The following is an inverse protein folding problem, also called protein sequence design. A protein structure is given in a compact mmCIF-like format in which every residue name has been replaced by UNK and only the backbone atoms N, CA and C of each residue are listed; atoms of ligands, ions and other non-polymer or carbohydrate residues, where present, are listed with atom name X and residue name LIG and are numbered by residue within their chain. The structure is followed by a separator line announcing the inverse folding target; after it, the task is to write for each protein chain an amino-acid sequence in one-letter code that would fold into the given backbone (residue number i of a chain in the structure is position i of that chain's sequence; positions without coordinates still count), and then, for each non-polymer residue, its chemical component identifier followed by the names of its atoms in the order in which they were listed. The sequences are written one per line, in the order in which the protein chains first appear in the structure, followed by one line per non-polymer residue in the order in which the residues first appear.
data_IF_651939186014
#
_entry.id   IF_651939186014
#
_cell.length_a   1.000
_cell.length_b   1.000
_cell.length_c   1.000
_cell.angle_alpha   90.00
_cell.angle_beta   90.00
_cell.angle_gamma   90.00
#
_symmetry.space_group_name_H-M   'P 1'
#
loop_
_entity.id
_entity.type
_entity.pdbx_description
1 polymer ?
#
# COMPACT_ATOMS: atom_id res chain seq x y z
N UNK A 1 51.42 22.27 -12.01
CA UNK A 1 50.80 21.78 -10.27
C UNK A 1 49.41 21.26 -10.12
N UNK A 2 48.63 21.31 -11.63
CA UNK A 2 46.99 21.56 -12.05
C UNK A 2 46.55 20.18 -12.43
N UNK A 3 46.60 19.04 -11.73
CA UNK A 3 45.99 17.90 -12.06
C UNK A 3 45.25 17.20 -11.08
N UNK A 4 45.64 17.03 -10.21
CA UNK A 4 45.27 16.74 -8.83
C UNK A 4 43.83 17.26 -8.42
N UNK A 5 43.68 18.58 -8.49
CA UNK A 5 42.40 18.97 -7.80
C UNK A 5 41.57 18.34 -9.00
N UNK A 6 41.15 18.19 -10.65
CA UNK A 6 39.97 17.41 -10.89
C UNK A 6 39.79 16.11 -10.79
N UNK A 7 40.61 15.43 -10.39
CA UNK A 7 41.02 13.88 -9.80
C UNK A 7 40.10 13.92 -8.54
N UNK A 8 39.64 15.16 -7.53
CA UNK A 8 38.84 14.88 -6.69
C UNK A 8 37.91 15.56 -6.58
N UNK A 9 37.77 16.45 -7.73
CA UNK A 9 36.58 17.42 -7.87
C UNK A 9 35.41 15.74 -8.31
N UNK A 10 35.58 14.97 -9.03
CA UNK A 10 34.98 14.60 -9.92
C UNK A 10 34.48 13.31 -9.20
N UNK A 11 34.96 12.96 -7.71
CA UNK A 11 34.25 11.80 -6.53
C UNK A 11 33.86 12.53 -5.92
N UNK A 12 34.11 13.52 -5.48
CA UNK A 12 33.12 14.23 -4.54
C UNK A 12 31.92 15.07 -5.20
N UNK A 13 31.86 15.44 -6.23
CA UNK A 13 30.76 16.29 -6.96
C UNK A 13 29.86 14.71 -7.02
N UNK A 14 30.36 13.36 -7.61
CA UNK A 14 29.21 12.14 -7.98
C UNK A 14 28.90 11.78 -6.30
N UNK A 15 29.35 12.01 -5.08
CA UNK A 15 29.24 12.02 -3.88
C UNK A 15 27.76 12.66 -3.94
N UNK A 16 28.17 14.11 -4.25
CA UNK A 16 27.03 15.68 -3.92
C UNK A 16 25.84 14.99 -4.27
N UNK A 17 25.89 14.46 -5.66
CA UNK A 17 25.03 14.03 -6.63
C UNK A 17 23.70 13.33 -6.41
N UNK A 18 24.71 11.92 -5.55
CA UNK A 18 24.30 10.38 -5.24
C UNK A 18 23.49 10.61 -3.67
N UNK A 19 24.10 11.64 -2.66
CA UNK A 19 23.10 12.06 -1.63
C UNK A 19 21.88 13.14 -2.06
N UNK A 20 21.72 13.52 -3.59
CA UNK A 20 20.78 14.54 -4.25
C UNK A 20 19.69 14.09 -4.39
N UNK A 21 19.77 12.49 -4.61
CA UNK A 21 18.58 11.35 -5.24
C UNK A 21 17.80 11.14 -4.22
N UNK A 22 16.62 11.68 -4.07
CA UNK A 22 15.76 11.20 -3.00
C UNK A 22 15.73 9.75 -3.22
N UNK A 23 16.05 9.71 -1.57
CA UNK A 23 15.88 8.03 -1.33
C UNK A 23 14.64 7.69 -1.25
N UNK A 24 14.36 6.43 -2.55
CA UNK A 24 13.18 6.09 -2.55
C UNK A 24 12.64 5.10 -1.99
N UNK A 25 12.84 5.17 -0.66
CA UNK A 25 11.87 4.21 0.19
C UNK A 25 10.66 4.72 -0.28
N UNK A 26 9.72 4.06 -1.09
CA UNK A 26 8.42 4.23 -0.52
C UNK A 26 7.42 4.08 -0.06
N UNK A 27 7.77 4.60 1.21
CA UNK A 27 7.41 3.99 2.54
C UNK A 27 6.26 4.86 2.60
N UNK A 28 5.03 4.34 3.63
CA UNK A 28 3.88 5.45 3.35
C UNK A 28 4.52 5.95 4.67
N UNK A 29 3.97 7.44 4.31
CA UNK A 29 3.85 8.35 5.63
C UNK A 29 2.74 8.92 6.19
N UNK A 30 2.73 8.82 7.35
CA UNK A 30 1.54 9.60 8.62
C UNK A 30 0.40 10.15 7.64
N UNK A 31 -1.21 9.68 7.28
CA UNK A 31 -1.96 10.10 6.50
C UNK A 31 -2.22 9.90 5.48
N UNK A 32 -1.31 8.89 4.80
CA UNK A 32 -1.32 8.17 3.27
C UNK A 32 -2.54 7.21 3.48
N UNK A 33 -3.19 7.17 2.10
CA UNK A 33 -3.92 6.16 1.88
C UNK A 33 -3.56 4.65 1.61
N UNK A 34 -3.47 3.92 2.05
CA UNK A 34 -2.43 2.32 2.08
C UNK A 34 -3.48 1.49 1.48
N UNK A 35 -3.40 0.95 0.45
CA UNK A 35 -4.31 0.35 -0.85
C UNK A 35 -4.47 -1.00 -0.47
N UNK A 36 -5.84 -1.15 -0.68
CA UNK A 36 -6.36 -2.61 0.14
C UNK A 36 -7.50 -2.91 -0.49
N UNK A 37 -7.72 -4.71 -0.91
CA UNK A 37 -8.56 -5.14 -1.49
C UNK A 37 -8.97 -5.94 -0.33
N UNK A 38 -10.27 -6.43 -0.92
CA UNK A 38 -10.81 -7.69 -0.14
C UNK A 38 -11.58 -8.94 -0.65
N UNK A 39 -12.28 -9.91 -0.12
CA UNK A 39 -12.97 -10.63 -0.89
C UNK A 39 -13.88 -11.19 0.19
N UNK A 40 -14.95 -11.76 -0.40
CA UNK A 40 -16.05 -12.35 0.50
C UNK A 40 -16.70 -13.78 0.33
N UNK A 41 -16.52 -14.97 1.41
CA UNK A 41 -17.40 -15.76 1.35
C UNK A 41 -18.30 -16.23 2.05
N UNK A 42 -19.89 -16.47 1.26
CA UNK A 42 -20.89 -17.23 2.04
C UNK A 42 -21.41 -18.68 0.88
N UNK A 43 -21.59 -19.64 1.97
CA UNK A 43 -22.11 -20.67 1.56
C UNK A 43 -21.33 -21.35 0.84
N UNK A 44 -20.09 -21.38 0.98
CA UNK A 44 -18.55 -22.23 -0.02
C UNK A 44 -18.90 -21.29 -1.26
N UNK A 45 -19.29 -20.40 -1.73
CA UNK A 45 -19.39 -18.90 -2.69
C UNK A 45 -18.69 -18.40 -2.52
N UNK A 46 -17.23 -17.73 -3.40
CA UNK A 46 -16.09 -16.86 -2.70
C UNK A 46 -16.52 -15.76 -4.28
N UNK A 47 -16.70 -14.64 -3.73
CA UNK A 47 -16.37 -13.63 -4.65
C UNK A 47 -15.11 -13.49 -5.57
N UNK A 48 -14.67 -12.95 -6.23
CA UNK A 48 -13.61 -12.38 -6.89
C UNK A 48 -12.76 -11.15 -5.53
N UNK A 49 -11.48 -11.05 -5.79
CA UNK A 49 -10.41 -9.72 -4.96
C UNK A 49 -11.46 -8.41 -5.76
N UNK A 50 -11.74 -7.61 -4.64
CA UNK A 50 -12.31 -6.67 -5.18
C UNK A 50 -11.18 -5.18 -4.57
N UNK A 51 -10.86 -4.49 -5.37
CA UNK A 51 -9.88 -3.41 -4.98
C UNK A 51 -11.01 -2.52 -3.91
N UNK A 52 -10.73 -2.14 -2.57
CA UNK A 52 -11.38 -0.57 -2.01
C UNK A 52 -10.53 0.35 -2.53
N UNK A 53 -11.48 1.26 -2.35
CA UNK A 53 -11.10 2.69 -2.76
C UNK A 53 -11.13 4.16 -1.88
N UNK A 54 -10.27 4.64 -1.74
CA UNK A 54 -10.71 5.90 -1.05
C UNK A 54 -10.65 6.19 0.62
N UNK A 55 -12.25 6.81 0.66
CA UNK A 55 -12.55 6.68 2.30
C UNK A 55 -12.47 5.07 3.26
N UNK A 56 -13.01 4.25 1.94
CA UNK A 56 -13.01 2.91 2.42
C UNK A 56 -11.57 2.20 2.81
N UNK A 57 -10.76 2.39 2.16
CA UNK A 57 -9.23 2.40 2.84
C UNK A 57 -8.48 2.52 4.52
N UNK A 58 -7.70 1.79 4.50
CA UNK A 58 -7.08 1.98 5.82
C UNK A 58 -5.90 3.29 5.62
N UNK A 59 -5.63 4.48 6.46
CA UNK A 59 -4.61 5.41 6.46
C UNK A 59 -3.54 5.26 7.15
N UNK A 60 -2.72 5.40 6.83
CA UNK A 60 -1.23 5.17 7.51
C UNK A 60 -1.03 5.52 8.68
N UNK A 61 -0.59 4.73 9.96
CA UNK A 61 -0.70 5.99 11.51
C UNK A 61 -1.72 6.42 11.78
N UNK A 62 -2.93 5.95 11.25
CA UNK A 62 -4.26 6.89 11.68
C UNK A 62 -5.66 5.45 12.06
N UNK A 63 -5.43 5.37 13.38
CA UNK A 63 -6.74 4.83 13.73
C UNK A 63 -8.36 5.33 13.40
N UNK A 64 -9.11 4.70 12.71
CA UNK A 64 -9.95 4.97 11.98
C UNK A 64 -10.97 3.58 12.09
N UNK A 65 -12.54 3.93 11.93
CA UNK A 65 -13.27 3.08 11.78
C UNK A 65 -13.65 3.39 10.40
N UNK A 66 -14.16 2.53 9.79
CA UNK A 66 -14.79 2.69 8.23
C UNK A 66 -15.73 1.33 8.16
N UNK A 67 -16.65 1.76 7.45
CA UNK A 67 -17.71 0.97 6.81
C UNK A 67 -17.44 0.24 5.41
N UNK A 68 -17.42 -1.12 5.79
CA UNK A 68 -16.63 -1.82 4.44
C UNK A 68 -18.03 -2.05 3.63
N UNK A 69 -18.27 -1.93 2.18
CA UNK A 69 -19.62 -2.31 1.70
C UNK A 69 -19.21 -4.13 1.36
N UNK A 70 -20.46 -4.59 1.68
CA UNK A 70 -20.02 -6.01 1.06
C UNK A 70 -21.47 -6.16 0.48
N UNK A 71 -20.77 -7.50 -0.77
CA UNK A 71 -21.38 -8.02 -1.67
C UNK A 71 -22.69 -8.77 -0.81
N UNK A 72 -24.07 -8.60 -1.35
CA UNK A 72 -25.32 -8.71 -0.64
C UNK A 72 -25.27 -10.42 -1.16
N UNK A 73 -24.83 -11.50 0.02
CA UNK A 73 -25.05 -12.82 -0.39
C UNK A 73 -26.14 -13.52 -0.95
N UNK A 74 -26.18 -14.02 -2.18
CA UNK A 74 -27.24 -15.12 -2.94
C UNK A 74 -27.77 -15.84 -2.24
N UNK A 75 -28.68 -16.00 -1.73
CA UNK A 75 -29.85 -16.84 -0.91
C UNK A 75 -29.27 -16.68 0.65
N UNK A 76 -29.17 -15.23 0.77
CA UNK A 76 -28.76 -15.14 2.09
C UNK A 76 -29.95 -15.42 2.84
N UNK A 77 -29.97 -16.15 4.16
CA UNK A 77 -31.01 -17.05 4.99
C UNK A 77 -30.52 -16.59 6.37
N UNK A 78 -29.29 -15.95 6.42
CA UNK A 78 -28.42 -16.07 8.26
C UNK A 78 -28.33 -17.15 8.96
N UNK A 79 -28.60 -18.04 7.92
CA UNK A 79 -28.07 -19.68 8.65
C UNK A 79 -26.88 -20.01 8.53
N UNK A 80 -25.84 -19.27 7.44
CA UNK A 80 -24.61 -19.60 7.57
C UNK A 80 -23.81 -18.00 7.87
N UNK A 81 -22.39 -18.37 8.22
CA UNK A 81 -21.24 -17.46 8.54
C UNK A 81 -20.61 -16.83 7.20
N UNK A 82 -20.76 -15.63 6.98
CA UNK A 82 -20.18 -14.50 6.29
C UNK A 82 -18.76 -14.45 6.79
N UNK A 83 -18.04 -14.69 5.65
CA UNK A 83 -16.85 -14.22 6.08
C UNK A 83 -15.88 -13.40 4.95
N UNK A 84 -14.86 -13.05 5.79
CA UNK A 84 -14.35 -11.48 4.85
C UNK A 84 -12.58 -11.76 4.93
N UNK A 85 -12.08 -11.71 3.87
CA UNK A 85 -10.67 -12.01 3.78
C UNK A 85 -10.27 -10.28 3.15
N UNK A 86 -9.02 -9.93 3.99
CA UNK A 86 -8.32 -8.23 3.45
C UNK A 86 -6.87 -8.68 2.71
N UNK A 87 -6.73 -8.21 1.96
CA UNK A 87 -5.24 -7.75 1.94
C UNK A 87 -5.02 -6.36 2.12
N UNK A 88 -3.99 -5.77 2.56
CA UNK A 88 -3.65 -4.77 2.43
C UNK A 88 -2.20 -4.10 2.40
N UNK A 89 -1.45 -3.62 1.52
CA UNK A 89 -0.38 -3.44 1.14
C UNK A 89 -0.20 -4.25 -0.53
N UNK A 90 0.16 -3.21 -1.51
CA UNK A 90 0.59 -4.07 -2.32
C UNK A 90 2.32 -3.97 -2.76
N UNK A 91 3.16 -3.14 -2.12
CA UNK A 91 4.29 -3.01 -2.19
C UNK A 91 5.02 -4.24 -2.06
N UNK A 92 5.49 -4.90 -2.85
CA UNK A 92 6.47 -5.94 -2.62
C UNK A 92 7.83 -5.08 -2.62
N UNK A 93 8.10 -5.68 -1.09
CA UNK A 93 9.28 -5.44 -0.62
C UNK A 93 10.81 -6.08 -1.96
#
# INVERSE_FOLDING_TARGET
MVSDGRRIMAPVLFLLLSLSLPSVSLAYRPGDIVPMSKMGQYHNSRTVWHDVVGKHCPIFTVNREVLIPIAKPTGYTGADPYKISFQVGREKF
#
